data_IF_682888125230
#
_entry.id   IF_682888125230
#
_cell.length_a   1.000
_cell.length_b   1.000
_cell.length_c   1.000
_cell.angle_alpha   90.00
_cell.angle_beta   90.00
_cell.angle_gamma   90.00
#
_symmetry.space_group_name_H-M   'P 1'
#
loop_
_entity.id
_entity.type
_entity.pdbx_description
1 polymer ?
#
# COMPACT_ATOMS: atom_id res chain seq x y z
N UNK A 1 4.12 4.00 6.79
CA UNK A 1 4.46 4.02 5.60
C UNK A 1 3.54 6.03 4.60
N UNK A 2 2.53 5.86 5.35
CA UNK A 2 1.41 6.87 4.61
C UNK A 2 2.31 8.51 5.26
N UNK A 3 3.36 8.72 6.26
CA UNK A 3 3.76 9.68 6.00
C UNK A 3 5.01 10.09 4.80
N UNK A 4 5.51 8.70 4.96
CA UNK A 4 6.70 8.67 3.54
C UNK A 4 5.82 9.00 2.41
N UNK A 5 4.55 8.29 2.00
CA UNK A 5 4.22 8.43 0.97
C UNK A 5 3.46 9.35 0.57
N UNK A 6 3.24 10.75 1.23
CA UNK A 6 3.09 12.06 1.05
C UNK A 6 3.81 12.99 1.22
N UNK A 7 4.94 12.78 1.05
CA UNK A 7 6.39 13.35 0.69
C UNK A 7 6.40 14.71 1.16
N UNK A 8 5.93 15.47 2.21
CA UNK A 8 5.52 16.34 2.84
C UNK A 8 4.28 17.33 2.90
N UNK A 9 3.67 16.64 1.79
CA UNK A 9 2.41 17.18 1.34
C UNK A 9 0.82 16.69 2.39
N UNK A 10 0.63 17.68 2.94
CA UNK A 10 -0.39 17.54 3.87
C UNK A 10 -2.21 17.65 2.93
N UNK A 11 -2.96 17.05 3.42
CA UNK A 11 -4.39 16.83 2.82
C UNK A 11 -4.47 16.35 1.55
N UNK A 12 -3.52 15.97 0.93
CA UNK A 12 -3.65 15.45 -0.92
C UNK A 12 -3.48 13.93 -1.03
N UNK A 13 -4.20 13.63 -1.82
CA UNK A 13 -4.60 12.20 -2.17
C UNK A 13 -3.01 11.32 -2.44
N UNK A 14 -2.90 12.00 -3.33
CA UNK A 14 -1.76 11.25 -3.90
C UNK A 14 -0.58 11.52 -3.57
N UNK A 15 0.59 11.01 -3.84
CA UNK A 15 2.05 11.42 -3.39
C UNK A 15 2.48 12.88 -4.33
N UNK A 16 1.59 13.33 -5.53
CA UNK A 16 2.30 14.56 -6.44
C UNK A 16 1.23 15.28 -6.29
N UNK A 17 -0.21 15.09 -5.10
CA UNK A 17 -1.12 16.29 -5.34
C UNK A 17 -2.32 15.91 -5.23
N UNK A 18 -3.61 16.86 -6.22
CA UNK A 18 -5.12 16.66 -6.21
C UNK A 18 -5.17 16.29 -7.70
N UNK A 19 -4.08 16.27 -8.48
CA UNK A 19 -3.93 15.99 -10.10
C UNK A 19 -4.27 14.25 -9.89
N UNK A 20 -5.63 14.12 -10.63
CA UNK A 20 -5.40 12.74 -11.20
C UNK A 20 -4.39 11.92 -11.72
N UNK A 21 -4.50 10.71 -11.58
CA UNK A 21 -3.33 9.51 -11.65
C UNK A 21 -3.14 9.22 -13.64
N UNK A 22 -2.51 9.28 -13.88
CA UNK A 22 -1.91 8.99 -15.24
C UNK A 22 -0.25 7.99 -15.06
N UNK A 23 -0.37 6.76 -16.18
CA UNK A 23 0.83 6.10 -16.19
C UNK A 23 2.15 6.63 -16.28
N UNK A 24 1.99 8.83 -16.52
CA UNK A 24 3.37 9.04 -16.18
C UNK A 24 3.83 9.67 -14.79
N UNK A 25 2.90 9.19 -13.87
CA UNK A 25 2.84 9.39 -12.56
C UNK A 25 3.47 8.28 -11.40
N UNK A 26 2.21 7.34 -11.64
CA UNK A 26 2.37 6.12 -11.08
C UNK A 26 1.73 4.71 -12.04
N UNK A 27 2.17 3.17 -11.80
CA UNK A 27 1.82 1.94 -12.62
C UNK A 27 0.60 1.83 -11.87
N UNK A 28 -0.67 1.81 -12.81
CA UNK A 28 -1.88 1.33 -12.34
C UNK A 28 -3.07 1.12 -13.74
N UNK A 29 -4.51 0.61 -13.38
CA UNK A 29 -5.03 0.32 -14.45
C UNK A 29 -4.78 -0.38 -15.50
N UNK A 30 -4.04 -1.69 -15.41
CA UNK A 30 -3.83 -2.18 -16.87
C UNK A 30 -3.61 -3.50 -16.11
N UNK A 31 -4.22 -4.60 -15.30
CA UNK A 31 -4.38 -5.68 -15.17
C UNK A 31 -4.32 -7.02 -16.35
N UNK A 32 -4.73 -6.35 -17.18
CA UNK A 32 -4.23 -7.33 -18.55
C UNK A 32 -3.17 -7.29 -19.17
N UNK A 33 -1.88 -6.65 -18.68
CA UNK A 33 -0.75 -6.09 -18.94
C UNK A 33 0.19 -7.22 -18.72
N UNK A 34 0.29 -7.67 -17.56
CA UNK A 34 0.84 -8.27 -16.31
C UNK A 34 2.21 -7.73 -16.27
N UNK A 35 2.77 -6.67 -16.17
CA UNK A 35 3.97 -5.85 -16.06
C UNK A 35 3.73 -5.31 -14.88
N UNK A 36 5.22 -4.99 -14.08
CA UNK A 36 5.51 -3.70 -13.29
C UNK A 36 6.27 -3.09 -13.93
N UNK A 37 5.89 -1.85 -13.84
CA UNK A 37 6.72 -0.91 -13.75
C UNK A 37 8.14 -0.80 -12.96
N UNK A 38 9.35 -0.12 -13.64
CA UNK A 38 10.22 -0.41 -12.46
C UNK A 38 10.07 1.36 -11.91
N UNK A 39 10.49 0.93 -10.26
CA UNK A 39 9.65 2.23 -9.06
C UNK A 39 10.53 3.81 -9.98
N UNK A 40 11.30 3.29 -9.96
CA UNK A 40 12.32 4.61 -10.46
C UNK A 40 12.60 5.16 -11.97
N UNK A 41 11.83 4.90 -12.49
CA UNK A 41 10.98 5.45 -13.59
C UNK A 41 10.33 6.39 -13.39
N UNK A 42 9.62 6.37 -12.49
CA UNK A 42 8.38 7.42 -11.99
C UNK A 42 8.55 8.69 -11.15
N UNK A 43 8.19 9.76 -11.12
CA UNK A 43 8.68 10.61 -10.28
C UNK A 43 8.57 10.44 -9.01
N UNK A 44 10.05 10.86 -7.94
CA UNK A 44 9.92 10.36 -6.74
C UNK A 44 8.92 11.65 -6.00
N UNK A 45 8.51 11.46 -5.30
CA UNK A 45 8.00 12.56 -4.00
C UNK A 45 8.76 13.71 -3.71
N UNK A 46 8.06 14.18 -2.80
CA UNK A 46 9.17 15.14 -2.27
C UNK A 46 10.05 14.75 -1.08
N UNK A 47 10.10 13.49 -0.76
CA UNK A 47 11.68 13.07 0.02
C UNK A 47 12.01 11.82 -0.47
N UNK A 48 11.61 11.93 -1.76
CA UNK A 48 12.79 11.09 -2.86
C UNK A 48 12.35 9.75 -2.72
N UNK A 49 11.05 9.62 -2.21
CA UNK A 49 10.42 7.90 -2.81
C UNK A 49 9.76 8.15 -3.47
N UNK A 50 10.00 6.98 -5.12
CA UNK A 50 9.92 6.16 -5.68
C UNK A 50 8.30 5.28 -5.45
N UNK A 51 7.36 5.13 -6.43
CA UNK A 51 6.48 3.90 -6.65
C UNK A 51 5.72 4.53 -5.59
N UNK A 52 5.28 5.38 -5.08
CA UNK A 52 4.48 5.35 -3.57
C UNK A 52 3.05 4.86 -3.84
N UNK A 53 2.82 4.97 -5.22
CA UNK A 53 1.11 4.84 -5.50
C UNK A 53 1.13 3.89 -6.81
N UNK A 54 0.21 3.09 -6.80
CA UNK A 54 0.40 1.92 -7.74
C UNK A 54 1.82 0.76 -7.74
N UNK A 55 2.11 0.51 -8.60
CA UNK A 55 2.99 -0.36 -9.01
C UNK A 55 2.75 -2.02 -7.96
N UNK A 56 3.18 -2.00 -6.55
CA UNK A 56 2.99 -3.11 -5.81
C UNK A 56 2.21 -2.83 -4.19
N UNK A 57 1.05 -3.26 -4.01
CA UNK A 57 0.67 -3.41 -2.72
C UNK A 57 1.71 -3.54 -1.89
N UNK A 58 1.97 -2.58 -0.84
CA UNK A 58 3.10 -3.04 0.26
C UNK A 58 2.77 -3.13 1.61
N UNK A 59 3.15 -4.47 1.69
CA UNK A 59 3.06 -4.98 3.20
C UNK A 59 3.30 -3.80 4.33
N UNK A 60 2.81 -3.49 5.54
CA UNK A 60 3.43 -3.41 6.48
C UNK A 60 2.90 -3.64 7.96
N UNK A 61 3.70 -3.76 9.14
CA UNK A 61 3.37 -4.12 10.17
C UNK A 61 2.38 -3.93 10.94
N UNK A 62 1.39 -3.10 10.94
CA UNK A 62 0.04 -2.34 11.17
C UNK A 62 -1.10 -3.76 11.16
N UNK A 63 -1.37 -4.45 12.26
CA UNK A 63 -2.85 -5.27 12.13
C UNK A 63 -3.77 -4.30 11.14
N UNK A 64 -4.61 -5.01 10.49
CA UNK A 64 -5.88 -4.34 10.20
C UNK A 64 -7.08 -4.17 11.25
N UNK A 65 -7.23 -3.03 11.16
CA UNK A 65 -8.54 -2.77 12.19
C UNK A 65 -9.13 -1.19 11.39
N UNK A 66 -10.53 -1.91 11.43
CA UNK A 66 -11.93 -0.98 10.34
C UNK A 66 -11.59 0.50 11.30
N UNK A 67 -11.55 0.33 12.86
CA UNK A 67 -11.94 1.75 13.77
C UNK A 67 -10.37 2.67 13.86
N UNK A 68 -9.40 1.16 13.49
CA UNK A 68 -7.87 1.73 13.65
C UNK A 68 -7.69 3.59 13.37
N UNK A 69 -8.43 4.12 12.68
CA UNK A 69 -8.29 5.80 12.06
C UNK A 69 -8.73 6.45 13.20
N UNK A 70 -10.33 5.72 14.19
CA UNK A 70 -10.89 6.76 15.05
C UNK A 70 -10.07 6.25 16.65
N UNK A 71 -9.12 5.76 16.48
CA UNK A 71 -8.53 4.98 17.60
C UNK A 71 -6.70 4.88 17.37
N UNK A 72 -6.47 6.29 17.35
CA UNK A 72 -4.83 6.02 16.89
C UNK A 72 -4.18 5.78 18.12
N UNK A 73 -3.03 5.14 17.80
CA UNK A 73 -2.28 4.74 18.83
C UNK A 73 -2.92 3.84 20.06
N UNK A 74 -4.03 3.19 19.60
CA UNK A 74 -5.02 2.02 20.33
C UNK A 74 -4.50 0.43 19.30
N UNK A 75 -3.45 -0.30 19.89
CA UNK A 75 -3.30 -1.21 19.17
C UNK A 75 -4.58 -2.00 19.69
N UNK A 76 -5.28 -3.08 18.01
CA UNK A 76 -6.12 -3.78 18.22
C UNK A 76 -6.54 -5.02 19.36
N UNK A 77 -7.29 -4.85 19.59
CA UNK A 77 -7.55 -6.57 20.61
C UNK A 77 -7.72 -7.74 19.57
N UNK A 78 -6.73 -8.27 19.63
CA UNK A 78 -7.20 -9.39 18.21
C UNK A 78 -8.20 -10.63 18.85
N UNK A 79 -8.66 -10.44 20.07
CA UNK A 79 -9.81 -11.29 20.47
C UNK A 79 -11.09 -10.87 20.25
N UNK A 80 -10.97 -9.82 19.95
CA UNK A 80 -12.25 -9.47 19.03
C UNK A 80 -12.18 -9.55 17.75
N UNK A 81 -11.06 -9.03 17.20
CA UNK A 81 -11.22 -9.25 15.41
C UNK A 81 -10.75 -10.69 15.19
N UNK A 82 -10.80 -11.96 15.98
CA UNK A 82 -11.37 -13.16 15.76
C UNK A 82 -10.57 -13.52 14.21
N UNK A 83 -9.55 -13.13 14.19
CA UNK A 83 -8.77 -13.53 12.88
C UNK A 83 -6.88 -14.26 13.46
N UNK A 84 -7.45 -15.40 13.31
CA UNK A 84 -5.61 -15.97 13.97
C UNK A 84 -4.81 -17.07 12.26
N UNK A 85 -4.02 -15.96 12.20
CA UNK A 85 -3.36 -15.07 12.23
C UNK A 85 -4.45 -13.43 11.22
N UNK A 86 -4.03 -12.55 12.28
CA UNK A 86 -4.66 -10.89 11.91
C UNK A 86 -4.06 -10.26 10.59
N UNK A 87 -5.06 -10.31 9.81
CA UNK A 87 -4.96 -9.59 8.71
C UNK A 87 -3.53 -7.90 9.54
N UNK A 88 -2.77 -7.95 8.27
CA UNK A 88 -2.19 -7.05 8.36
C UNK A 88 -2.45 -5.55 6.81
N UNK A 89 -2.08 -4.62 7.43
CA UNK A 89 -2.10 -3.47 6.57
C UNK A 89 -1.77 -3.27 4.61
N UNK A 90 -2.00 -3.97 3.74
CA UNK A 90 -1.16 -2.85 2.76
C UNK A 90 -1.81 -1.72 2.42
N UNK A 91 -0.64 -1.14 1.64
CA UNK A 91 -0.92 0.63 1.25
C UNK A 91 -0.66 0.28 -0.27
N UNK A 92 -1.05 1.45 -0.88
CA UNK A 92 -0.43 1.69 -2.14
C UNK A 92 -1.20 1.98 -3.64
N UNK A 93 -1.87 1.05 -3.13
CA UNK A 93 -2.15 0.21 -4.58
C UNK A 93 -1.44 -0.46 -5.40
N UNK A 94 -1.97 -1.24 -6.55
CA UNK A 94 -0.89 -2.08 -7.50
C UNK A 94 -0.84 -1.23 -9.13
N UNK A 95 -0.32 -2.58 -9.87
CA UNK A 95 -0.65 -1.95 -11.01
C UNK A 95 -1.83 -2.32 -11.52
N UNK A 96 -2.53 -3.36 -11.19
CA UNK A 96 -3.59 -3.94 -11.37
C UNK A 96 -5.01 -3.15 -10.60
N UNK A 97 -4.52 -1.78 -10.20
CA UNK A 97 -5.76 -1.27 -9.14
C UNK A 97 -6.51 0.18 -10.06
N UNK A 98 -7.63 0.33 -9.68
CA UNK A 98 -8.03 1.58 -10.06
C UNK A 98 -7.55 2.81 -9.73
N UNK A 99 -7.76 4.26 -10.08
CA UNK A 99 -7.40 5.65 -9.50
C UNK A 99 -7.80 5.47 -8.05
N UNK A 100 -8.82 4.78 -7.53
CA UNK A 100 -9.36 4.85 -6.12
C UNK A 100 -8.50 4.04 -5.21
N UNK A 101 -8.01 3.55 -5.86
CA UNK A 101 -7.06 2.16 -4.63
C UNK A 101 -5.59 2.77 -4.85
N UNK A 102 -5.32 3.37 -5.30
CA UNK A 102 -3.79 4.30 -5.17
C UNK A 102 -3.82 5.14 -4.48
N UNK A 103 -4.43 5.67 -4.05
CA UNK A 103 -4.48 6.96 -3.04
C UNK A 103 -3.44 7.11 -1.88
N UNK A 104 -3.02 7.71 -1.58
CA UNK A 104 -1.85 7.74 -0.21
C UNK A 104 -2.54 7.02 1.10
N UNK A 105 -4.17 7.25 1.25
CA UNK A 105 -4.46 7.16 2.40
C UNK A 105 -5.20 5.47 2.25
N UNK A 106 -5.99 4.85 1.24
CA UNK A 106 -6.48 4.23 1.13
C UNK A 106 -5.33 2.84 1.64
N UNK A 107 -5.90 1.60 2.07
CA UNK A 107 -5.53 0.32 2.92
C UNK A 107 -6.58 -0.90 2.48
N UNK A 108 -6.09 -1.38 1.89
CA UNK A 108 -6.81 -3.16 1.51
C UNK A 108 -5.67 -3.89 2.56
N UNK A 109 -6.29 -5.21 3.30
CA UNK A 109 -5.82 -5.82 4.31
C UNK A 109 -5.71 -7.18 3.35
N UNK A 110 -4.50 -8.47 3.72
CA UNK A 110 -4.72 -9.53 3.91
C UNK A 110 -3.90 -10.60 4.81
N UNK A 111 -4.25 -11.50 5.28
CA UNK A 111 -3.80 -11.82 6.42
C UNK A 111 -2.22 -12.14 6.25
N UNK A 112 -1.57 -12.05 7.36
CA UNK A 112 -0.06 -11.56 7.42
C UNK A 112 0.60 -13.03 7.03
N UNK A 113 -0.14 -14.03 7.21
CA UNK A 113 0.58 -15.41 6.34
C UNK A 113 -0.11 -15.84 5.02
N UNK A 114 -1.03 -14.91 4.49
CA UNK A 114 -2.02 -15.34 3.32
C UNK A 114 -0.56 -15.74 1.95
N UNK A 115 0.87 -15.47 2.29
CA UNK A 115 1.64 -15.88 1.25
C UNK A 115 2.06 -17.53 1.69
N UNK A 116 1.58 -17.78 2.71
CA UNK A 116 1.33 -19.30 3.21
C UNK A 116 0.00 -20.13 3.11
N UNK A 117 -0.56 -19.25 2.86
CA UNK A 117 -2.48 -19.65 2.77
C UNK A 117 -2.92 -19.51 1.31
N UNK A 118 -2.48 -20.05 0.41
CA UNK A 118 -2.78 -19.88 -0.95
C UNK A 118 -4.55 -20.00 -0.99
N UNK A 119 -4.91 -19.53 -2.36
CA UNK A 119 -6.14 -20.27 -2.45
C UNK A 119 -5.85 -21.06 -3.53
N UNK A 120 -4.56 -21.56 -3.82
CA UNK A 120 -3.81 -22.37 -5.29
C UNK A 120 -2.50 -21.45 -4.99
N UNK A 121 -1.90 -22.26 -5.51
CA UNK A 121 0.14 -21.70 -5.01
C UNK A 121 0.34 -20.47 -6.12
N UNK A 122 0.10 -19.53 -6.09
CA UNK A 122 -0.19 -18.05 -7.13
C UNK A 122 0.37 -17.43 -6.09
N UNK A 123 1.46 -16.97 -6.26
CA UNK A 123 2.01 -15.64 -5.75
C UNK A 123 1.11 -14.18 -6.33
N UNK A 124 0.58 -13.86 -5.06
CA UNK A 124 -0.09 -12.54 -5.63
C UNK A 124 0.58 -11.46 -6.40
N UNK A 125 0.60 -11.54 -7.55
CA UNK A 125 1.94 -10.73 -8.24
C UNK A 125 1.56 -8.83 -8.23
N UNK A 126 0.57 -9.12 -7.52
CA UNK A 126 0.26 -7.47 -7.29
C UNK A 126 0.58 -6.81 -5.75
N UNK A 127 1.41 -7.55 -5.22
CA UNK A 127 2.25 -7.70 -3.76
C UNK A 127 3.31 -7.75 -3.49
N UNK A 128 4.09 -6.76 -2.49
CA UNK A 128 5.47 -6.72 -2.49
C UNK A 128 5.36 -6.03 -1.23
N UNK A 129 6.49 -5.17 -0.50
CA UNK A 129 7.41 -4.86 0.45
C UNK A 129 8.20 -3.34 0.33
N UNK A 130 8.36 -2.96 1.20
CA UNK A 130 9.21 -2.35 1.28
C UNK A 130 10.02 -2.07 2.51
N UNK A 131 11.36 -2.12 2.76
CA UNK A 131 11.83 -2.01 4.19
C UNK A 131 12.49 -0.35 4.44
N UNK A 132 12.09 -0.38 5.88
CA UNK A 132 12.10 0.47 6.56
C UNK A 132 13.34 0.36 7.73
N UNK A 133 14.02 0.72 7.84
CA UNK A 133 15.10 1.13 9.20
C UNK A 133 14.87 2.48 10.00
N UNK A 134 14.84 1.87 11.08
CA UNK A 134 14.64 3.05 12.63
C UNK A 134 16.13 3.60 12.32
N UNK A 135 16.05 4.97 12.43
CA UNK A 135 17.51 5.92 12.82
C UNK A 135 17.73 5.49 14.43
N UNK A 136 18.97 5.42 14.44
CA UNK A 136 19.28 5.36 16.21
C UNK A 136 20.13 7.05 16.38
#
# INVERSE_FOLDING_TARGET
WEKAARGGLIGQPYPWGAAAPDRSRCDFDHFGDFVIADPRSLPPNGYGLHGMAGGVWEWTSTIYDALGYRRPGVEPDLSILGEDPPQRVLRGGSWSDSAAAVTVSFRHALVGESWRRGWTDAFNPNVGFRLVRRHL
#
